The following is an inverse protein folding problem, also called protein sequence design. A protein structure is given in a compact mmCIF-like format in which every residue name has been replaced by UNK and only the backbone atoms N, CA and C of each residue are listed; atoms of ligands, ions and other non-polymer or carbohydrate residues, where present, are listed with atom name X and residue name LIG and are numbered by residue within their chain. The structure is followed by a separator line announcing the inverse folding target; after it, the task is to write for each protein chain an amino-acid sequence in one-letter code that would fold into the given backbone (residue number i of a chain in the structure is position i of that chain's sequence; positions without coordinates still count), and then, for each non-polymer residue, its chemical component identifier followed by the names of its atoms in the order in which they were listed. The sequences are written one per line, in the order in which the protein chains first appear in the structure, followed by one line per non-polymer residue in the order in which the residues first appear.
data_IF_379744111404
#
_entry.id   IF_379744111404
#
_cell.length_a   1.000
_cell.length_b   1.000
_cell.length_c   1.000
_cell.angle_alpha   90.00
_cell.angle_beta   90.00
_cell.angle_gamma   90.00
#
_symmetry.space_group_name_H-M   'P 1'
#
loop_
_entity.id
_entity.type
_entity.pdbx_description
1 polymer ?
#
# COMPACT_ATOMS: atom_id res chain seq x y z
N UNK A 1 16.82 10.29 -9.35
CA UNK A 1 15.36 9.07 -10.16
C UNK A 1 14.29 9.64 -8.95
N UNK A 2 13.41 10.24 -10.05
CA UNK A 2 11.93 10.72 -9.12
C UNK A 2 11.61 9.75 -8.24
N UNK A 3 11.01 10.11 -6.80
CA UNK A 3 10.59 9.89 -5.79
C UNK A 3 9.20 10.44 -5.44
N UNK A 4 7.82 9.63 -4.88
CA UNK A 4 6.94 10.26 -4.24
C UNK A 4 6.23 9.54 -3.24
N UNK A 5 5.45 9.92 -2.57
CA UNK A 5 4.83 9.48 -1.32
C UNK A 5 3.87 9.73 -0.55
N UNK A 6 3.38 8.84 -0.13
CA UNK A 6 1.71 9.43 0.42
C UNK A 6 1.35 8.59 1.62
N UNK A 7 0.89 9.04 2.64
CA UNK A 7 0.41 8.58 3.87
C UNK A 7 -0.93 8.30 3.50
N UNK A 8 -1.23 7.16 4.31
CA UNK A 8 -2.74 6.72 4.04
C UNK A 8 -3.24 6.39 5.70
N UNK A 9 -4.47 6.04 5.37
CA UNK A 9 -4.73 5.42 7.13
C UNK A 9 -5.51 4.34 6.39
N UNK A 10 -5.40 2.62 7.04
CA UNK A 10 -6.76 1.55 6.46
C UNK A 10 -7.58 2.26 7.51
N UNK A 11 -8.62 2.04 5.87
CA UNK A 11 -10.08 2.41 6.57
C UNK A 11 -10.87 0.84 6.12
N UNK A 12 -10.69 -0.32 6.03
CA UNK A 12 -11.38 -1.33 5.33
C UNK A 12 -11.52 -2.08 7.15
N UNK A 13 -12.07 -2.78 7.45
CA UNK A 13 -12.68 -3.35 8.42
C UNK A 13 -11.88 -4.08 9.01
N UNK A 14 -11.09 -5.00 7.58
CA UNK A 14 -10.79 -6.45 7.78
C UNK A 14 -9.34 -5.99 7.47
N UNK A 15 -9.09 -4.75 7.03
CA UNK A 15 -7.47 -4.10 7.13
C UNK A 15 -6.82 -5.16 5.58
N UNK A 16 -5.29 -5.05 6.06
CA UNK A 16 -5.22 -5.27 4.77
C UNK A 16 -4.63 -7.13 4.28
N UNK A 17 -6.30 -7.61 4.53
CA UNK A 17 -5.99 -9.28 4.90
C UNK A 17 -5.34 -9.85 3.31
N UNK A 18 -5.40 -10.92 2.87
CA UNK A 18 -5.11 -11.63 1.32
C UNK A 18 -6.18 -10.99 0.18
N UNK A 19 -7.03 -10.73 0.20
CA UNK A 19 -7.80 -9.97 -0.77
C UNK A 19 -6.97 -8.54 -1.56
N UNK A 20 -7.18 -7.82 -0.31
CA UNK A 20 -6.65 -6.23 -0.36
C UNK A 20 -5.07 -6.20 -0.65
N UNK A 21 -4.27 -7.36 -0.50
CA UNK A 21 -2.95 -7.11 -0.73
C UNK A 21 -2.67 -7.83 -2.07
N UNK A 22 -3.40 -8.54 -2.53
CA UNK A 22 -3.15 -8.95 -3.70
C UNK A 22 -4.00 -8.20 -4.90
N UNK A 23 -4.98 -7.48 -4.73
CA UNK A 23 -5.10 -6.10 -5.18
C UNK A 23 -4.32 -5.18 -5.62
N UNK A 24 -3.57 -4.69 -4.11
CA UNK A 24 -2.53 -4.13 -3.74
C UNK A 24 -1.17 -3.93 -4.90
N UNK A 25 -0.95 -5.50 -4.51
CA UNK A 25 0.31 -5.55 -5.37
C UNK A 25 0.10 -6.26 -7.04
N UNK A 26 -1.17 -6.61 -7.47
CA UNK A 26 -1.74 -6.47 -9.01
C UNK A 26 -1.40 -5.34 -9.39
N UNK A 27 -1.79 -4.37 -8.96
CA UNK A 27 -1.70 -2.75 -9.37
C UNK A 27 -0.20 -1.90 -8.87
N UNK A 28 0.77 -2.56 -8.00
CA UNK A 28 2.07 -2.05 -7.91
C UNK A 28 2.92 -2.43 -9.05
N UNK A 29 2.53 -3.86 -9.59
CA UNK A 29 3.26 -4.70 -10.47
C UNK A 29 2.33 -3.69 -12.11
N UNK A 30 1.45 -2.94 -11.98
CA UNK A 30 1.96 -2.12 -13.09
C UNK A 30 2.53 -0.96 -13.82
N UNK A 31 3.36 -0.81 -13.15
CA UNK A 31 4.25 0.45 -12.58
C UNK A 31 5.74 -0.11 -11.92
N UNK A 32 6.51 1.26 -13.31
CA UNK A 32 7.91 0.34 -13.55
C UNK A 32 8.65 0.64 -12.13
N UNK A 33 8.35 1.29 -11.21
CA UNK A 33 8.67 2.33 -9.91
C UNK A 33 8.54 1.24 -8.95
N UNK A 34 9.81 1.03 -8.07
CA UNK A 34 10.29 0.37 -6.64
C UNK A 34 8.81 0.52 -5.84
N UNK A 35 8.05 0.15 -5.29
CA UNK A 35 7.04 0.51 -4.51
C UNK A 35 7.50 -0.29 -2.68
N UNK A 36 7.71 0.83 -2.00
CA UNK A 36 7.21 0.01 -0.68
C UNK A 36 6.23 0.89 0.35
N UNK A 37 5.80 -0.22 1.42
CA UNK A 37 5.31 0.26 2.22
C UNK A 37 5.03 0.45 3.60
N UNK A 38 5.06 1.20 4.21
CA UNK A 38 6.00 1.24 5.35
C UNK A 38 4.78 1.63 6.55
N UNK A 39 4.28 1.11 7.73
CA UNK A 39 3.80 0.81 8.57
C UNK A 39 4.01 1.55 9.87
N UNK A 40 3.37 3.21 10.03
CA UNK A 40 3.80 4.01 11.01
C UNK A 40 3.78 4.02 12.72
N UNK A 41 3.54 4.32 13.48
CA UNK A 41 3.62 4.08 14.30
C UNK A 41 4.90 3.70 15.78
N UNK A 42 3.89 3.26 16.57
CA UNK A 42 4.89 2.74 17.76
C UNK A 42 5.88 1.51 17.32
N UNK A 43 5.06 0.67 16.20
CA UNK A 43 5.65 -0.48 15.82
C UNK A 43 6.17 -0.58 14.00
N UNK A 44 6.85 0.38 13.88
CA UNK A 44 7.34 0.85 12.53
C UNK A 44 7.67 -0.87 11.56
N UNK A 45 7.34 -0.93 10.48
CA UNK A 45 7.61 -2.30 9.52
C UNK A 45 7.48 -2.03 8.09
N UNK A 46 8.35 -2.62 7.33
CA UNK A 46 8.03 -2.01 6.17
C UNK A 46 7.67 -3.25 4.72
N UNK A 47 7.61 -3.12 3.81
CA UNK A 47 7.09 -4.38 3.07
C UNK A 47 7.26 -4.04 1.52
N UNK A 48 7.70 -4.75 1.06
CA UNK A 48 7.73 -4.44 -0.90
C UNK A 48 6.38 -4.66 -1.28
N UNK A 49 6.02 -3.57 -1.71
CA UNK A 49 4.77 -3.17 -2.43
C UNK A 49 4.15 -4.22 -3.68
N UNK A 50 5.09 -5.20 -4.48
CA UNK A 50 4.84 -5.81 -5.07
C UNK A 50 5.25 -7.22 -4.54
N UNK A 51 5.14 -7.64 -3.07
CA UNK A 51 5.06 -8.82 -2.89
C UNK A 51 3.87 -9.06 -2.05
N UNK A 52 3.01 -9.86 -2.12
CA UNK A 52 1.61 -10.65 -1.47
C UNK A 52 2.19 -11.12 -0.13
N UNK A 53 3.11 -11.74 -0.38
CA UNK A 53 3.58 -12.33 1.20
C UNK A 53 4.07 -11.03 1.97
N UNK A 54 5.01 -10.26 1.74
CA UNK A 54 5.42 -9.59 2.91
C UNK A 54 4.37 -8.48 2.82
N UNK A 55 2.82 -7.97 2.20
CA UNK A 55 2.06 -7.10 2.65
C UNK A 55 1.06 -8.06 3.44
N UNK A 56 0.77 -9.27 3.38
CA UNK A 56 0.12 -9.85 4.55
C UNK A 56 0.81 -9.54 5.50
N UNK A 57 2.44 -10.14 5.97
CA UNK A 57 3.14 -9.89 7.03
C UNK A 57 2.64 -8.67 7.72
N UNK A 58 2.92 -7.70 6.65
CA UNK A 58 2.79 -6.51 7.48
C UNK A 58 2.02 -6.09 8.46
N UNK A 59 0.51 -7.12 7.99
CA UNK A 59 -0.01 -7.36 9.40
C UNK A 59 -1.22 -5.57 9.68
N UNK A 60 -1.24 -4.52 8.43
CA UNK A 60 -1.84 -3.72 9.10
C UNK A 60 -3.51 -3.69 9.10
N UNK A 61 -3.95 -3.56 10.35
CA UNK A 61 -5.56 -2.97 11.11
C UNK A 61 -6.04 -2.12 10.59
N UNK A 62 -7.31 -2.13 10.18
CA UNK A 62 -8.00 -0.96 10.58
C UNK A 62 -7.52 0.28 11.54
N UNK A 63 -7.38 1.16 10.88
CA UNK A 63 -6.76 2.77 11.56
C UNK A 63 -5.30 2.76 11.50
N UNK A 64 -4.64 1.82 10.96
CA UNK A 64 -2.95 2.06 11.30
C UNK A 64 -2.86 2.71 10.00
N UNK A 65 -1.97 3.65 10.61
CA UNK A 65 -1.14 4.82 9.40
C UNK A 65 -0.36 4.01 8.77
N UNK A 66 -0.32 4.73 7.72
CA UNK A 66 0.68 3.65 6.50
C UNK A 66 1.68 4.88 6.02
N UNK A 67 2.63 4.52 4.76
CA UNK A 67 3.10 5.77 4.15
C UNK A 67 3.38 4.53 3.10
N UNK A 68 3.45 4.89 1.99
CA UNK A 68 3.62 4.42 0.01
C UNK A 68 4.32 5.26 -0.29
N UNK A 69 5.87 4.48 -0.95
CA UNK A 69 6.58 5.28 -1.29
C UNK A 69 6.94 4.66 -2.77
N UNK A 70 7.13 5.44 -3.49
CA UNK A 70 7.89 4.56 -4.97
C UNK A 70 9.08 5.46 -5.41
N UNK A 71 9.69 4.59 -6.09
CA UNK A 71 11.12 5.39 -6.72
C UNK A 71 10.82 5.11 -8.17
N UNK A 72 11.12 5.98 -9.29
CA UNK A 72 11.13 5.64 -10.60
C UNK A 72 10.65 6.36 -11.06
N UNK A 73 9.93 6.50 -12.89
CA UNK A 73 9.61 7.27 -13.33
C UNK A 73 8.20 7.71 -13.86
N UNK A 74 7.67 6.95 -13.18
CA UNK A 74 6.02 6.41 -12.94
C UNK A 74 5.90 6.78 -11.04
N UNK A 75 6.54 7.47 -10.55
CA UNK A 75 6.61 7.26 -9.52
C UNK A 75 4.75 7.89 -8.56
N UNK A 76 4.59 9.14 -9.29
CA UNK A 76 3.51 9.65 -8.74
C UNK A 76 1.97 9.03 -9.03
N UNK A 77 2.35 9.03 -10.31
CA UNK A 77 1.28 7.99 -10.67
C UNK A 77 1.08 6.59 -9.82
N UNK A 78 1.94 6.28 -9.68
CA UNK A 78 2.14 4.80 -8.59
C UNK A 78 1.43 5.19 -7.23
N UNK A 79 1.80 6.76 -6.90
CA UNK A 79 1.39 6.56 -5.62
C UNK A 79 -0.19 6.99 -5.63
N UNK A 80 -0.59 7.39 -6.43
CA UNK A 80 -1.95 8.21 -6.54
C UNK A 80 -2.95 6.71 -7.00
N UNK A 81 -2.67 6.10 -7.67
CA UNK A 81 -3.30 4.71 -7.67
C UNK A 81 -3.34 3.63 -6.60
N UNK A 82 -2.46 3.39 -6.09
CA UNK A 82 -2.25 2.88 -5.16
C UNK A 82 -3.03 3.27 -3.68
N UNK A 83 -3.04 4.59 -3.68
CA UNK A 83 -3.86 5.74 -2.36
C UNK A 83 -5.44 5.02 -2.71
N UNK A 84 -5.43 5.58 -3.81
CA UNK A 84 -6.94 5.06 -4.70
C UNK A 84 -7.45 4.02 -3.95
N UNK A 85 -6.99 2.84 -3.96
CA UNK A 85 -7.23 1.55 -3.74
C UNK A 85 -7.72 1.36 -1.97
N UNK A 86 -7.18 2.32 -1.04
CA UNK A 86 -6.95 2.36 0.35
C UNK A 86 -8.52 3.19 0.41
N UNK A 87 -8.65 4.78 -0.14
CA UNK A 87 -9.86 5.19 -0.20
C UNK A 87 -10.95 4.84 -0.49
N UNK A 88 -10.93 3.57 -1.51
CA UNK A 88 -12.17 2.58 -1.83
C UNK A 88 -12.41 1.64 -1.02
N UNK A 89 -11.49 1.36 -0.26
CA UNK A 89 -11.52 0.13 0.53
C UNK A 89 -11.20 -0.82 0.17
N UNK A 90 -10.71 -0.98 -0.78
CA UNK A 90 -10.33 -1.74 -1.85
C UNK A 90 -11.49 -2.67 -2.67
N UNK A 91 -12.85 -1.93 -2.66
CA UNK A 91 -14.01 -2.35 -2.74
C UNK A 91 -15.12 -3.35 -2.27
N UNK A 92 -14.93 -3.16 -0.63
CA UNK A 92 -15.13 -3.74 0.48
C UNK A 92 -16.25 -3.27 1.00
N UNK A 93 -17.31 -4.17 0.96
CA UNK A 93 -18.45 -3.20 1.31
C UNK A 93 -18.24 -3.69 3.26
N UNK A 94 -18.34 -2.57 3.85
CA UNK A 94 -18.64 -3.01 5.62
C UNK A 94 -19.50 -2.42 6.01
#
# INVERSE_FOLDING_TARGET
MPMAARDIVVSNKLGLHARPAMQFVDVANQFKSDITVKKLGEEPAEADGKSVMQMIILAATEGTPMRIEAAGDDADEAVAKLAELFDTKFGEEE
#
